data_IF_878840628487
#
_entry.id   IF_878840628487
#
_cell.length_a   1.000
_cell.length_b   1.000
_cell.length_c   1.000
_cell.angle_alpha   90.00
_cell.angle_beta   90.00
_cell.angle_gamma   90.00
#
_symmetry.space_group_name_H-M   'P 1'
#
loop_
_entity.id
_entity.type
_entity.pdbx_description
1 polymer ?
#
# COMPACT_ATOMS: atom_id res chain seq x y z
N UNK A 1 -16.91 0.33 -15.28
CA UNK A 1 -16.86 0.75 -16.60
C UNK A 1 -15.23 1.31 -15.85
N UNK A 2 -14.67 1.08 -17.12
CA UNK A 2 -13.02 1.16 -17.17
C UNK A 2 -12.77 2.91 -16.57
N UNK A 3 -12.47 3.01 -15.77
CA UNK A 3 -12.17 4.48 -14.81
C UNK A 3 -10.61 5.08 -15.89
N UNK A 4 -9.95 3.96 -16.34
CA UNK A 4 -9.12 4.30 -17.34
C UNK A 4 -9.54 4.39 -19.10
N UNK A 5 -10.88 4.23 -19.47
CA UNK A 5 -11.12 4.59 -20.76
C UNK A 5 -11.94 5.92 -20.43
N UNK A 6 -11.96 6.50 -18.73
CA UNK A 6 -12.62 7.87 -19.08
C UNK A 6 -11.24 9.09 -18.61
N UNK A 7 -10.33 8.19 -18.63
CA UNK A 7 -9.40 8.75 -18.02
C UNK A 7 -7.73 8.16 -18.39
N UNK A 8 -7.61 8.34 -19.39
CA UNK A 8 -6.47 7.85 -20.25
C UNK A 8 -5.24 8.25 -19.75
N UNK A 9 -5.04 9.44 -19.45
CA UNK A 9 -3.63 9.81 -18.83
C UNK A 9 -3.62 10.21 -17.36
N UNK A 10 -4.34 9.72 -16.95
CA UNK A 10 -4.31 9.35 -15.36
C UNK A 10 -3.49 7.49 -15.27
N UNK A 11 -2.22 8.23 -14.22
CA UNK A 11 -1.54 7.14 -13.60
C UNK A 11 -2.72 7.11 -12.69
N UNK A 12 -2.88 5.99 -12.27
CA UNK A 12 -3.60 5.25 -11.03
C UNK A 12 -2.66 4.08 -10.17
N UNK A 13 -2.77 5.16 -8.72
CA UNK A 13 -2.19 4.48 -7.74
C UNK A 13 -3.06 3.20 -6.88
N UNK A 14 -2.38 2.32 -6.67
CA UNK A 14 -3.83 1.80 -5.69
C UNK A 14 -2.88 0.96 -4.13
N UNK A 15 -3.23 2.00 -3.27
CA UNK A 15 -2.63 1.93 -1.61
C UNK A 15 -3.38 1.06 -1.06
N UNK A 16 -2.59 -0.34 -0.69
CA UNK A 16 -3.71 -1.22 0.06
C UNK A 16 -3.62 -0.71 1.69
N UNK A 17 -5.00 -1.77 2.20
CA UNK A 17 -4.91 -0.94 3.68
C UNK A 17 -3.79 -1.58 4.45
N UNK A 18 -3.35 -1.11 5.82
CA UNK A 18 -2.65 -1.59 6.62
C UNK A 18 -2.91 -2.40 7.21
N UNK A 19 -1.72 -3.81 7.40
CA UNK A 19 -2.21 -4.53 8.18
C UNK A 19 -2.73 -3.99 9.83
N UNK A 20 -3.31 -4.91 10.82
CA UNK A 20 -3.87 -4.51 11.97
C UNK A 20 -3.33 -5.53 12.65
N UNK A 21 -3.57 -5.41 13.65
CA UNK A 21 -3.58 -6.25 15.23
C UNK A 21 -4.49 -5.49 15.96
N UNK A 22 -5.65 -6.56 16.41
CA UNK A 22 -6.53 -5.82 17.08
C UNK A 22 -6.02 -5.38 18.67
N UNK A 23 -6.38 -4.16 18.76
CA UNK A 23 -6.51 -3.73 20.24
C UNK A 23 -7.00 -4.85 20.79
N UNK A 24 -6.60 -4.90 22.18
CA UNK A 24 -6.89 -5.85 23.25
C UNK A 24 -7.80 -6.00 23.76
N UNK A 25 -9.14 -6.80 23.21
CA UNK A 25 -10.40 -6.74 23.25
C UNK A 25 -11.92 -7.55 23.24
N UNK A 26 -12.02 -7.54 21.70
CA UNK A 26 -13.66 -8.01 21.10
C UNK A 26 -13.16 -8.52 20.03
N UNK A 27 -13.70 -9.22 19.65
CA UNK A 27 -14.16 -10.45 18.84
C UNK A 27 -13.77 -10.06 17.14
N UNK A 28 -13.07 -9.39 16.94
CA UNK A 28 -12.29 -8.71 15.60
C UNK A 28 -11.25 -9.66 15.78
N UNK A 29 -10.30 -10.48 15.96
CA UNK A 29 -9.46 -11.23 16.36
C UNK A 29 -8.84 -11.75 14.61
N UNK A 30 -10.01 -11.91 14.13
CA UNK A 30 -9.81 -12.74 12.90
C UNK A 30 -10.01 -11.59 11.44
N UNK A 31 -10.43 -11.40 11.43
CA UNK A 31 -10.74 -10.12 10.84
C UNK A 31 -9.54 -8.92 10.40
N UNK A 32 -8.62 -8.58 10.84
CA UNK A 32 -7.88 -7.79 11.00
C UNK A 32 -6.30 -8.53 11.06
N UNK A 33 -6.43 -9.85 11.03
CA UNK A 33 -4.86 -10.58 10.74
C UNK A 33 -4.21 -10.47 9.71
N UNK A 34 -3.11 -10.17 10.20
CA UNK A 34 -2.02 -9.72 8.76
C UNK A 34 -1.82 -10.90 7.81
N UNK A 35 -2.41 -11.98 7.76
CA UNK A 35 -2.61 -12.94 6.43
C UNK A 35 -3.44 -12.49 5.58
N UNK A 36 -4.73 -11.75 5.93
CA UNK A 36 -5.92 -11.17 5.49
C UNK A 36 -5.17 -9.76 4.26
N UNK A 37 -4.45 -8.85 4.93
CA UNK A 37 -3.90 -7.65 4.29
C UNK A 37 -2.77 -8.72 3.34
N UNK A 38 -2.36 -9.31 3.37
CA UNK A 38 -1.13 -10.29 2.17
C UNK A 38 -2.20 -10.99 1.02
N UNK A 39 -3.21 -11.69 1.82
CA UNK A 39 -3.85 -11.97 0.67
C UNK A 39 -4.60 -10.81 -0.02
N UNK A 40 -5.03 -9.79 0.42
CA UNK A 40 -6.00 -8.79 -0.38
C UNK A 40 -4.66 -8.37 -1.11
N UNK A 41 -3.48 -8.15 -1.17
CA UNK A 41 -2.03 -8.12 -1.77
C UNK A 41 -1.65 -8.47 -3.17
N UNK A 42 -1.80 -9.91 -2.55
CA UNK A 42 -2.04 -11.25 -3.55
C UNK A 42 -2.95 -11.20 -4.52
N UNK A 43 -4.12 -10.83 -4.32
CA UNK A 43 -5.35 -10.57 -5.15
C UNK A 43 -5.21 -9.62 -5.76
N UNK A 44 -5.08 -8.05 -5.37
CA UNK A 44 -5.12 -7.23 -5.74
C UNK A 44 -3.75 -7.32 -7.21
N UNK A 45 -2.58 -7.76 -6.78
CA UNK A 45 -1.44 -8.22 -8.13
C UNK A 45 -2.15 -8.82 -9.16
N UNK A 46 -2.77 -9.74 -9.19
CA UNK A 46 -3.49 -10.80 -9.60
C UNK A 46 -4.32 -10.06 -10.86
N UNK A 47 -5.40 -9.44 -10.15
CA UNK A 47 -6.33 -8.71 -11.02
C UNK A 47 -5.84 -7.46 -11.66
N UNK A 48 -4.61 -6.80 -11.56
CA UNK A 48 -4.00 -5.72 -12.09
C UNK A 48 -2.61 -5.56 -12.81
N UNK A 49 -2.60 -7.33 -12.76
CA UNK A 49 -1.33 -7.89 -13.59
C UNK A 49 -1.23 -7.04 -14.93
N UNK A 50 -1.71 -6.80 -15.60
CA UNK A 50 -1.89 -6.70 -16.96
C UNK A 50 -2.06 -4.95 -17.07
N UNK A 51 -2.69 -4.61 -16.11
CA UNK A 51 -2.76 -3.20 -16.13
C UNK A 51 -1.56 -2.28 -15.39
N UNK A 52 -1.18 -0.63 -16.55
CA UNK A 52 -0.34 -0.10 -15.75
C UNK A 52 -1.01 0.67 -13.91
N UNK A 53 -0.95 0.06 -13.35
CA UNK A 53 -1.05 0.24 -12.13
C UNK A 53 -0.49 0.04 -11.52
N UNK A 54 -0.06 1.32 -10.33
CA UNK A 54 1.33 0.73 -9.60
C UNK A 54 0.16 0.43 -7.96
N UNK A 55 0.65 -0.84 -7.14
CA UNK A 55 0.19 -1.45 -6.11
C UNK A 55 0.97 -0.87 -4.90
N UNK A 56 0.87 0.09 -3.78
CA UNK A 56 1.61 -0.06 -3.19
C UNK A 56 1.41 -0.48 -1.77
N UNK A 57 1.75 -1.76 -1.36
CA UNK A 57 1.54 -2.80 -0.25
C UNK A 57 2.07 -2.25 1.22
N UNK A 58 1.14 -2.00 1.87
CA UNK A 58 1.38 -1.51 3.32
C UNK A 58 1.89 -2.32 4.14
N UNK A 59 2.03 -3.34 3.64
CA UNK A 59 1.91 -4.97 4.91
C UNK A 59 3.72 -4.49 4.90
N UNK A 60 4.36 -4.66 3.42
CA UNK A 60 5.85 -4.22 3.40
C UNK A 60 6.40 -3.14 4.56
N UNK A 61 5.42 -2.16 4.38
CA UNK A 61 5.97 -0.44 4.85
C UNK A 61 5.72 -0.91 6.67
N UNK A 62 4.75 -1.63 7.05
CA UNK A 62 4.54 -1.75 7.67
C UNK A 62 5.19 -2.71 8.75
N UNK A 63 5.93 -4.21 8.37
CA UNK A 63 6.78 -4.81 8.80
C UNK A 63 8.60 -4.10 8.61
N UNK A 64 8.41 -3.82 7.67
CA UNK A 64 9.76 -3.13 8.21
C UNK A 64 10.07 -2.05 8.68
N UNK A 65 9.28 -0.97 9.30
CA UNK A 65 9.19 0.01 10.03
C UNK A 65 9.20 -0.80 11.70
N UNK A 66 9.47 -1.73 11.32
CA UNK A 66 9.58 -2.46 12.68
C UNK A 66 7.98 -2.24 14.06
N UNK A 67 6.67 -1.95 13.25
CA UNK A 67 5.78 -1.32 14.02
C UNK A 67 5.04 -2.31 14.90
N UNK A 68 4.39 -2.08 15.82
CA UNK A 68 2.89 -2.66 16.34
C UNK A 68 2.29 -2.55 15.39
N UNK A 69 1.21 -3.21 14.67
CA UNK A 69 -0.17 -3.49 13.73
C UNK A 69 -0.99 -2.58 14.56
N UNK A 70 -1.10 -1.49 15.00
CA UNK A 70 -1.80 -0.64 15.78
C UNK A 70 -3.02 0.26 14.22
N UNK A 71 -4.04 -0.02 14.31
CA UNK A 71 -5.29 0.41 13.97
C UNK A 71 -5.08 1.66 13.14
N UNK A 72 -4.00 2.61 13.77
CA UNK A 72 -3.58 4.30 13.13
C UNK A 72 -1.53 3.64 13.36
N UNK A 73 -1.56 3.79 11.76
CA UNK A 73 0.24 3.71 11.81
C UNK A 73 0.77 4.59 12.85
N UNK A 74 2.25 4.48 13.61
CA UNK A 74 3.07 5.61 13.47
C UNK A 74 4.17 5.72 12.63
N UNK A 75 4.31 7.26 13.33
CA UNK A 75 5.20 8.40 11.98
C UNK A 75 6.39 7.33 11.30
N UNK A 76 6.65 6.73 11.54
CA UNK A 76 7.68 5.78 10.96
C UNK A 76 6.81 4.87 9.96
N UNK A 77 5.74 4.40 9.89
CA UNK A 77 5.54 3.50 9.12
C UNK A 77 4.38 4.64 8.09
N UNK A 78 4.41 5.96 8.55
CA UNK A 78 3.36 7.10 7.93
C UNK A 78 4.76 7.80 7.37
N UNK A 79 5.94 8.08 7.28
CA UNK A 79 6.93 8.53 6.59
C UNK A 79 7.12 7.43 5.50
N UNK A 80 6.83 6.21 5.86
CA UNK A 80 7.52 5.36 4.57
C UNK A 80 6.50 5.07 3.72
N UNK A 81 5.17 5.05 4.06
CA UNK A 81 3.91 4.90 3.29
C UNK A 81 4.03 6.57 1.81
N UNK A 82 4.27 7.57 3.04
CA UNK A 82 4.70 8.90 1.98
C UNK A 82 5.96 8.80 1.09
N UNK A 83 6.83 8.44 1.01
CA UNK A 83 8.19 7.97 0.85
C UNK A 83 7.84 7.08 -0.38
N UNK A 84 6.97 6.21 -0.38
CA UNK A 84 6.67 5.23 -1.28
C UNK A 84 5.63 6.11 -2.29
N UNK A 85 4.55 6.68 -2.10
CA UNK A 85 4.23 7.61 -2.54
C UNK A 85 4.80 8.80 -3.42
N UNK A 86 5.58 9.06 -3.17
CA UNK A 86 6.33 9.84 -3.90
C UNK A 86 7.60 9.61 -4.52
N UNK A 87 8.42 7.95 -4.36
CA UNK A 87 9.15 7.53 -5.11
C UNK A 87 8.21 7.44 -6.59
N UNK A 88 6.93 7.39 -6.25
CA UNK A 88 5.98 6.95 -8.00
C UNK A 88 5.61 8.24 -8.70
N UNK A 89 5.17 9.53 -7.71
CA UNK A 89 4.58 10.93 -7.87
C UNK A 89 5.86 11.61 -9.00
N UNK A 90 7.06 11.94 -8.24
CA UNK A 90 7.80 12.60 -7.85
C UNK A 90 9.57 11.56 -8.24
N UNK A 91 9.38 11.30 -8.98
CA UNK A 91 10.72 9.78 -9.29
C UNK A 91 11.95 11.24 -9.64
N UNK A 92 12.60 10.91 -8.13
CA UNK A 92 14.16 11.69 -8.31
C UNK A 92 14.75 11.37 -10.19
N UNK A 93 14.59 12.23 -11.24
CA UNK A 93 15.45 12.28 -12.41
C UNK A 93 17.17 12.31 -11.95
N UNK A 94 17.35 10.98 -11.66
CA UNK A 94 18.90 10.96 -11.78
C UNK A 94 19.81 11.47 -13.01
N UNK A 95 18.82 11.67 -14.15
CA UNK A 95 19.07 12.08 -15.30
C UNK A 95 19.99 13.12 -15.91
N UNK A 96 20.21 14.13 -15.19
CA UNK A 96 19.94 15.71 -15.37
C UNK A 96 21.25 16.14 -14.94
N UNK A 97 22.34 15.25 -14.06
CA UNK A 97 23.80 15.55 -13.65
C UNK A 97 24.98 14.82 -14.18
N UNK A 98 24.60 13.94 -15.70
CA UNK A 98 25.99 13.26 -16.01
C UNK A 98 25.90 14.18 -17.55
#
# INVERSE_FOLDING_TARGET
QDIKVKYPSIKFIIRLPHPRETSSGNSHRYRHHNYFAYTIYQLTKEVFKETDVHIINMWDIIVAAGGYYEVHPRGRALKANMDELFSIICPYNISENQ
#
